data_IF_240051280601
#
_entry.id   IF_240051280601
#
_cell.length_a   1.000
_cell.length_b   1.000
_cell.length_c   1.000
_cell.angle_alpha   90.00
_cell.angle_beta   90.00
_cell.angle_gamma   90.00
#
_symmetry.space_group_name_H-M   'P 1'
#
loop_
_entity.id
_entity.type
_entity.pdbx_description
1 polymer ?
#
# COMPACT_ATOMS: atom_id res chain seq x y z
N UNK A 1 3.17 5.13 -13.39
CA UNK A 1 3.92 4.42 -14.21
C UNK A 1 5.30 3.92 -13.62
N UNK A 2 5.23 2.27 -13.03
CA UNK A 2 6.39 1.63 -12.29
C UNK A 2 7.37 1.01 -13.25
N UNK A 3 8.25 1.41 -12.84
CA UNK A 3 9.19 1.01 -13.94
C UNK A 3 9.58 -0.37 -13.53
N UNK A 4 10.02 -1.49 -14.45
CA UNK A 4 9.91 -2.89 -14.40
C UNK A 4 10.53 -3.14 -13.00
N UNK A 5 11.87 -2.49 -12.79
CA UNK A 5 12.64 -2.54 -11.58
C UNK A 5 11.94 -2.56 -10.52
N UNK A 6 10.83 -1.98 -10.74
CA UNK A 6 9.40 -1.53 -9.08
C UNK A 6 9.06 -2.71 -8.70
N UNK A 7 8.42 -3.37 -10.06
CA UNK A 7 8.08 -4.77 -9.96
C UNK A 7 8.96 -6.09 -9.95
N UNK A 8 10.02 -5.67 -9.33
CA UNK A 8 10.91 -6.84 -9.11
C UNK A 8 12.07 -6.86 -8.44
N UNK A 9 11.18 -6.51 -7.00
CA UNK A 9 12.65 -5.57 -6.17
C UNK A 9 12.83 -6.83 -5.78
N UNK A 10 13.65 -7.84 -5.78
CA UNK A 10 14.42 -8.96 -5.03
C UNK A 10 15.76 -8.26 -3.84
N UNK A 11 15.02 -8.07 -2.84
CA UNK A 11 15.88 -8.12 -1.65
C UNK A 11 16.13 -9.10 -1.28
N UNK A 12 17.41 -9.79 -0.31
CA UNK A 12 17.93 -10.95 0.08
C UNK A 12 17.81 -10.11 1.72
N UNK A 13 16.32 -10.86 2.50
CA UNK A 13 16.15 -10.88 3.85
C UNK A 13 15.92 -9.78 4.69
N UNK A 14 14.94 -9.31 4.93
CA UNK A 14 13.87 -9.31 6.41
C UNK A 14 12.45 -10.11 5.62
N UNK A 15 11.68 -10.65 6.49
CA UNK A 15 10.46 -11.49 6.17
C UNK A 15 9.32 -10.48 5.53
N UNK A 16 9.03 -9.44 5.62
CA UNK A 16 8.90 -8.47 4.52
C UNK A 16 9.11 -8.54 2.75
N UNK A 17 10.34 -9.05 2.79
CA UNK A 17 10.44 -9.66 1.85
C UNK A 17 10.34 -10.84 1.36
N UNK A 18 10.23 -11.68 2.06
CA UNK A 18 9.55 -13.08 2.14
C UNK A 18 8.39 -13.08 1.20
N UNK A 19 6.94 -12.23 1.20
CA UNK A 19 6.14 -12.35 1.00
C UNK A 19 6.24 -11.17 -0.55
N UNK A 20 7.07 -10.48 -0.42
CA UNK A 20 7.05 -10.02 -1.97
C UNK A 20 8.16 -10.78 -2.93
N UNK A 21 9.34 -11.92 -1.82
CA UNK A 21 9.75 -12.85 -3.18
C UNK A 21 8.20 -13.71 -3.45
N UNK A 22 7.48 -13.91 -2.46
CA UNK A 22 7.02 -15.29 -3.25
C UNK A 22 6.08 -14.46 -4.17
N UNK A 23 5.66 -13.52 -4.00
CA UNK A 23 4.41 -12.64 -4.95
C UNK A 23 5.48 -12.73 -6.38
N UNK A 24 6.38 -12.26 -6.68
CA UNK A 24 7.20 -12.12 -7.68
C UNK A 24 7.43 -13.79 -8.03
N UNK A 25 7.93 -14.74 -7.12
CA UNK A 25 7.94 -15.89 -7.89
C UNK A 25 6.48 -16.86 -8.43
N UNK A 26 5.28 -16.45 -7.82
CA UNK A 26 4.00 -16.22 -8.53
C UNK A 26 3.33 -15.67 -9.61
N UNK A 27 3.95 -14.25 -10.10
CA UNK A 27 4.56 -13.62 -11.00
C UNK A 27 4.67 -14.31 -12.31
N UNK A 28 6.26 -14.77 -11.86
CA UNK A 28 7.08 -15.26 -12.68
C UNK A 28 6.47 -17.15 -13.26
N UNK A 29 6.07 -17.22 -12.49
CA UNK A 29 5.60 -18.92 -12.11
C UNK A 29 4.03 -18.67 -13.60
N UNK A 30 3.62 -17.61 -13.28
CA UNK A 30 2.19 -17.37 -14.37
C UNK A 30 2.52 -17.18 -15.55
N UNK A 31 3.98 -16.14 -15.95
CA UNK A 31 4.18 -16.22 -17.53
C UNK A 31 4.65 -17.20 -17.74
N UNK A 32 5.14 -18.09 -17.27
CA UNK A 32 6.26 -19.28 -17.49
C UNK A 32 5.18 -20.22 -18.22
N UNK A 33 4.14 -20.19 -17.03
CA UNK A 33 2.89 -21.30 -17.63
C UNK A 33 2.33 -20.99 -18.34
N UNK A 34 2.08 -19.92 -18.50
CA UNK A 34 1.78 -19.15 -19.86
C UNK A 34 2.37 -19.39 -21.64
N UNK A 35 3.74 -19.49 -21.46
CA UNK A 35 4.90 -19.60 -22.66
C UNK A 35 4.57 -21.24 -22.65
N UNK A 36 5.03 -22.15 -21.60
CA UNK A 36 4.19 -23.27 -21.65
C UNK A 36 3.41 -24.18 -22.66
N UNK A 37 2.14 -23.39 -22.42
CA UNK A 37 0.80 -23.77 -22.29
C UNK A 37 0.87 -23.39 -23.99
N UNK A 38 1.08 -22.13 -24.19
CA UNK A 38 1.33 -21.65 -26.06
C UNK A 38 2.45 -22.51 -26.35
N UNK A 39 3.93 -23.02 -25.73
CA UNK A 39 4.76 -23.65 -27.22
C UNK A 39 4.23 -25.03 -26.91
N UNK A 40 3.22 -25.46 -26.13
CA UNK A 40 2.44 -26.86 -26.21
C UNK A 40 1.02 -26.82 -27.27
N UNK A 41 0.82 -25.41 -27.61
CA UNK A 41 -0.55 -25.18 -28.56
C UNK A 41 -1.51 -26.17 -28.14
N UNK A 42 -1.62 -25.91 -26.45
CA UNK A 42 -2.50 -26.59 -25.91
C UNK A 42 -3.49 -25.32 -24.85
N UNK A 43 -3.14 -24.19 -25.20
CA UNK A 43 -3.30 -23.10 -24.07
C UNK A 43 -4.53 -22.96 -24.89
N UNK A 44 -6.15 -22.68 -23.64
CA UNK A 44 -7.50 -22.14 -23.57
C UNK A 44 -7.62 -21.35 -24.02
N UNK A 45 -8.52 -20.71 -25.28
CA UNK A 45 -8.57 -19.05 -25.19
C UNK A 45 -9.52 -18.54 -23.94
N UNK A 46 -9.96 -18.93 -22.96
CA UNK A 46 -10.32 -18.40 -21.63
C UNK A 46 -9.24 -17.97 -20.94
N UNK A 47 -8.29 -18.81 -20.83
CA UNK A 47 -7.02 -19.01 -19.98
C UNK A 47 -6.33 -17.61 -21.25
N UNK A 48 -6.02 -17.28 -22.00
CA UNK A 48 -5.49 -16.34 -22.48
C UNK A 48 -5.69 -15.33 -22.47
N UNK A 49 -7.08 -15.09 -23.15
CA UNK A 49 -7.80 -13.63 -22.14
C UNK A 49 -7.33 -13.36 -20.93
N UNK A 50 -7.77 -14.05 -20.20
CA UNK A 50 -7.82 -13.77 -18.58
C UNK A 50 -6.40 -13.26 -18.30
N UNK A 51 -5.36 -13.75 -19.05
CA UNK A 51 -4.06 -13.86 -18.67
C UNK A 51 -3.63 -12.37 -19.22
N UNK A 52 -4.06 -12.23 -20.36
CA UNK A 52 -3.62 -10.86 -21.50
C UNK A 52 -4.17 -10.03 -20.61
N UNK A 53 -5.66 -9.93 -20.30
CA UNK A 53 -6.28 -8.62 -19.59
C UNK A 53 -5.93 -8.51 -17.96
N UNK A 54 -5.18 -9.55 -17.43
CA UNK A 54 -4.62 -8.96 -15.92
C UNK A 54 -3.09 -8.54 -16.11
N UNK A 55 -2.83 -8.25 -17.24
CA UNK A 55 -1.48 -7.51 -17.73
C UNK A 55 -1.44 -6.03 -17.17
N UNK A 56 -2.42 -5.50 -17.61
CA UNK A 56 -2.47 -4.18 -17.47
C UNK A 56 -2.81 -3.67 -15.77
N UNK A 57 -3.55 -4.21 -15.28
CA UNK A 57 -3.51 -4.32 -13.65
C UNK A 57 -2.16 -4.24 -13.20
N UNK A 58 -1.27 -5.22 -13.71
CA UNK A 58 -0.38 -5.46 -13.00
C UNK A 58 0.87 -4.23 -13.42
N UNK A 59 0.43 -4.14 -14.38
CA UNK A 59 1.43 -2.99 -14.64
C UNK A 59 0.80 -1.21 -14.42
N UNK A 60 -0.80 -1.33 -13.94
CA UNK A 60 -1.11 0.10 -13.17
C UNK A 60 -0.27 0.27 -11.54
N UNK A 61 -0.71 -0.90 -10.92
CA UNK A 61 -0.29 -0.57 -9.34
C UNK A 61 0.38 -1.87 -9.08
N UNK A 62 1.47 -2.32 -8.08
CA UNK A 62 1.97 -3.32 -7.23
C UNK A 62 0.67 -4.28 -6.89
N UNK A 63 0.31 -3.13 -5.79
CA UNK A 63 -1.21 -3.75 -4.88
C UNK A 63 -1.91 -5.00 -5.67
N UNK A 64 -2.12 -4.58 -7.28
CA UNK A 64 -2.86 -5.30 -8.32
C UNK A 64 -2.17 -6.84 -8.64
N UNK A 65 -0.88 -7.08 -7.93
CA UNK A 65 -0.38 -8.67 -8.12
C UNK A 65 -0.94 -9.64 -7.74
N UNK A 66 -2.18 -9.25 -7.04
CA UNK A 66 -2.61 -10.57 -6.11
C UNK A 66 -4.02 -10.94 -7.26
N UNK A 67 -4.23 -9.82 -7.44
CA UNK A 67 -5.64 -10.20 -9.12
C UNK A 67 -4.91 -10.51 -10.24
N UNK A 68 -4.09 -10.01 -10.44
CA UNK A 68 -3.16 -10.90 -11.77
C UNK A 68 -2.92 -12.47 -10.96
N UNK A 69 -2.31 -12.32 -10.16
CA UNK A 69 -2.20 -14.10 -9.14
C UNK A 69 -3.29 -14.54 -9.52
N UNK A 70 -4.48 -14.53 -9.21
CA UNK A 70 -5.55 -15.08 -9.42
C UNK A 70 -6.55 -15.40 -11.02
N UNK A 71 -5.99 -14.57 -11.48
CA UNK A 71 -6.56 -14.58 -12.84
C UNK A 71 -6.18 -15.35 -13.60
N UNK A 72 -4.48 -15.76 -13.10
CA UNK A 72 -3.35 -16.80 -13.61
C UNK A 72 -3.54 -18.20 -13.28
N UNK A 73 -4.90 -18.69 -12.19
CA UNK A 73 -4.72 -19.48 -11.58
C UNK A 73 -5.36 -21.30 -12.49
N UNK A 74 -6.19 -20.79 -13.59
CA UNK A 74 -6.95 -21.60 -14.04
C UNK A 74 -5.93 -21.78 -15.49
N UNK A 75 -5.12 -20.94 -15.66
CA UNK A 75 -3.69 -21.56 -16.96
C UNK A 75 -2.93 -22.02 -15.94
N UNK A 76 -2.01 -21.82 -14.85
CA UNK A 76 -1.65 -22.75 -14.12
C UNK A 76 -2.00 -24.41 -13.87
N UNK A 77 -3.15 -24.08 -13.29
CA UNK A 77 -3.87 -25.52 -13.42
C UNK A 77 -3.87 -26.00 -14.60
N UNK A 78 -3.95 -25.61 -15.70
CA UNK A 78 -3.75 -26.11 -16.91
C UNK A 78 -2.03 -26.80 -17.21
N UNK A 79 -1.27 -25.81 -16.87
CA UNK A 79 0.06 -26.02 -16.84
C UNK A 79 0.13 -27.18 -16.55
N UNK A 80 0.19 -27.04 -15.52
CA UNK A 80 0.19 -28.53 -14.58
C UNK A 80 -0.25 -29.91 -15.19
N UNK A 81 -1.57 -29.78 -15.10
CA UNK A 81 -2.05 -30.70 -15.89
C UNK A 81 -1.18 -31.68 -17.03
N UNK A 82 -0.89 -30.39 -18.01
CA UNK A 82 -0.32 -31.01 -19.22
C UNK A 82 1.02 -31.87 -18.96
N UNK A 83 1.46 -31.06 -17.39
CA UNK A 83 3.45 -31.51 -17.32
C UNK A 83 2.82 -32.99 -16.57
N UNK A 84 1.98 -33.08 -15.94
CA UNK A 84 2.16 -34.65 -15.21
C UNK A 84 1.16 -35.27 -16.28
N UNK A 85 0.32 -35.16 -17.33
CA UNK A 85 0.24 -36.06 -18.14
C UNK A 85 0.83 -36.99 -19.01
N UNK A 86 2.27 -36.37 -18.83
CA UNK A 86 3.77 -36.86 -19.58
C UNK A 86 4.32 -37.65 -18.69
N UNK A 87 4.35 -37.30 -17.82
CA UNK A 87 4.91 -38.01 -16.53
C UNK A 87 4.77 -39.43 -16.13
N UNK A 88 3.51 -40.42 -16.67
CA UNK A 88 2.83 -41.23 -16.31
C UNK A 88 2.83 -41.39 -15.01
N UNK A 89 2.79 -40.30 -14.36
CA UNK A 89 2.19 -40.03 -13.32
C UNK A 89 0.86 -41.29 -12.18
N UNK A 90 1.36 -42.43 -11.57
CA UNK A 90 0.35 -43.09 -11.25
C UNK A 90 -0.71 -41.78 -10.48
N UNK A 91 -2.37 -42.34 -10.96
CA UNK A 91 -2.87 -41.72 -10.80
C UNK A 91 -3.19 -40.99 -9.13
N UNK A 92 -2.71 -39.80 -8.74
CA UNK A 92 -2.44 -39.31 -7.30
C UNK A 92 -4.00 -39.64 -6.50
N UNK A 93 -5.09 -39.88 -7.29
CA UNK A 93 -6.31 -40.48 -6.92
C UNK A 93 -6.26 -41.77 -5.63
N UNK A 94 -5.27 -41.97 -5.36
CA UNK A 94 -4.79 -43.38 -4.33
C UNK A 94 -4.39 -42.96 -3.20
N UNK A 95 -3.54 -41.55 -3.16
CA UNK A 95 -3.64 -41.09 -1.51
C UNK A 95 -4.37 -39.57 -1.53
N UNK A 96 -5.47 -39.13 -1.33
CA UNK A 96 -5.77 -37.69 -0.61
C UNK A 96 -5.09 -37.18 0.26
N UNK A 97 -3.40 -38.07 0.60
CA UNK A 97 -2.89 -37.49 1.41
C UNK A 97 -1.90 -36.24 0.98
N UNK A 98 -1.35 -35.92 0.15
CA UNK A 98 -0.22 -35.14 -0.19
C UNK A 98 -1.34 -33.94 -0.54
N UNK A 99 -2.75 -33.72 -1.16
CA UNK A 99 -3.72 -32.59 -0.53
C UNK A 99 -3.78 -32.14 0.32
N UNK A 100 -4.18 -33.17 1.38
CA UNK A 100 -4.25 -32.92 3.03
C UNK A 100 -3.07 -31.84 3.37
N UNK A 101 -2.07 -32.34 3.31
CA UNK A 101 -0.43 -32.40 3.43
C UNK A 101 -0.65 -30.76 3.01
N UNK A 102 -0.58 -30.23 1.45
CA UNK A 102 -0.76 -29.11 1.08
C UNK A 102 -1.95 -28.41 1.74
N UNK A 103 -2.87 -29.00 1.82
CA UNK A 103 -3.74 -27.80 2.16
C UNK A 103 -3.53 -27.33 4.06
N UNK A 104 -2.96 -28.13 4.90
CA UNK A 104 -2.47 -28.04 6.27
C UNK A 104 -1.01 -27.27 6.34
N UNK A 105 -0.45 -27.63 4.78
CA UNK A 105 0.82 -26.04 4.95
C UNK A 105 0.18 -24.78 4.89
N UNK A 106 -0.72 -25.01 3.79
CA UNK A 106 -1.46 -23.62 3.31
C UNK A 106 -2.21 -22.72 4.61
N UNK A 107 -2.66 -23.33 5.44
CA UNK A 107 -3.04 -22.86 6.78
C UNK A 107 -2.38 -22.64 7.44
N UNK A 108 -1.12 -23.60 7.87
CA UNK A 108 -0.63 -23.35 8.56
C UNK A 108 0.80 -22.22 7.91
N UNK A 109 1.01 -21.59 7.21
CA UNK A 109 1.92 -20.66 6.55
C UNK A 109 1.45 -19.66 7.19
N UNK A 110 -0.06 -18.82 6.86
CA UNK A 110 -0.64 -17.85 6.99
C UNK A 110 -0.37 -17.55 8.86
N UNK A 111 -1.11 -18.81 9.54
CA UNK A 111 -1.02 -19.06 11.06
C UNK A 111 0.57 -18.56 11.28
N UNK A 112 1.48 -19.09 11.24
CA UNK A 112 3.36 -19.02 11.41
C UNK A 112 3.88 -17.46 11.18
N UNK A 113 3.09 -17.21 9.99
CA UNK A 113 3.33 -15.85 9.59
C UNK A 113 3.04 -14.55 10.72
N UNK A 114 1.49 -15.09 11.03
CA UNK A 114 0.73 -14.52 11.82
C UNK A 114 1.50 -14.45 13.20
N UNK A 115 1.74 -15.27 14.08
CA UNK A 115 2.62 -15.98 15.65
C UNK A 115 4.07 -14.89 15.07
N UNK A 116 4.72 -15.31 14.39
CA UNK A 116 6.07 -14.72 14.46
C UNK A 116 6.23 -12.93 13.51
N UNK A 117 5.31 -13.04 12.89
CA UNK A 117 5.64 -11.57 12.58
C UNK A 117 4.38 -10.40 13.47
N UNK A 118 3.36 -11.21 13.71
CA UNK A 118 2.61 -9.75 14.04
C UNK A 118 2.05 -9.51 15.84
N UNK A 119 2.21 -10.92 16.11
CA UNK A 119 2.02 -11.27 17.50
C UNK A 119 3.13 -10.65 18.43
N UNK A 120 4.34 -10.56 17.80
CA UNK A 120 5.37 -10.09 18.73
C UNK A 120 5.81 -8.16 18.16
N UNK A 121 4.74 -7.72 17.22
CA UNK A 121 5.25 -6.43 16.94
C UNK A 121 3.81 -5.85 18.23
N UNK A 122 4.68 -4.94 19.20
CA UNK A 122 3.62 -4.18 20.29
C UNK A 122 3.11 -3.24 19.15
N UNK A 123 3.35 -2.76 17.95
CA UNK A 123 3.12 -1.32 17.30
C UNK A 123 1.53 -2.18 16.37
N UNK A 124 1.38 -3.31 16.50
CA UNK A 124 0.11 -3.84 15.44
C UNK A 124 -1.02 -3.53 15.97
N UNK A 125 -1.81 -3.12 15.54
CA UNK A 125 -1.79 -2.88 13.30
C UNK A 125 -1.13 -1.36 13.12
N UNK A 126 -1.14 -0.67 13.97
CA UNK A 126 -0.45 0.65 14.10
C UNK A 126 1.06 0.69 14.01
N UNK A 127 1.34 1.28 13.26
CA UNK A 127 2.94 1.03 13.15
C UNK A 127 3.50 3.06 13.21
N UNK A 128 3.63 3.11 14.95
CA UNK A 128 4.30 4.34 15.02
C UNK A 128 5.58 4.89 14.36
N UNK A 129 6.18 4.28 14.08
CA UNK A 129 7.32 4.59 12.88
C UNK A 129 6.81 5.14 11.35
N UNK A 130 5.81 5.23 11.10
CA UNK A 130 4.99 5.81 9.39
C UNK A 130 3.37 6.49 10.13
N UNK A 131 3.37 6.37 10.85
CA UNK A 131 2.08 7.02 11.11
C UNK A 131 2.11 8.09 12.26
N UNK A 132 1.64 9.49 12.26
CA UNK A 132 1.67 10.41 13.20
C UNK A 132 0.70 10.13 14.55
N UNK A 133 1.47 9.69 15.29
CA UNK A 133 0.69 9.00 16.33
C UNK A 133 0.53 9.89 17.32
N UNK A 134 2.16 10.34 17.57
CA UNK A 134 2.17 11.64 18.42
C UNK A 134 1.44 13.13 18.33
N UNK A 135 1.00 13.21 16.96
CA UNK A 135 0.91 14.64 16.42
C UNK A 135 -0.57 14.10 17.06
N UNK A 136 -1.32 13.08 16.88
CA UNK A 136 -2.55 12.70 16.91
C UNK A 136 -3.00 12.64 18.26
N UNK A 137 -2.47 12.36 19.47
CA UNK A 137 -2.55 12.45 20.72
C UNK A 137 -2.16 14.04 21.44
N UNK A 138 -1.34 14.68 20.46
CA UNK A 138 -1.11 15.73 20.94
C UNK A 138 -2.50 16.97 21.28
N UNK A 139 -3.37 16.34 19.43
CA UNK A 139 -4.27 17.16 19.65
C UNK A 139 -5.08 17.18 20.30
N UNK A 140 -5.26 15.80 20.27
CA UNK A 140 -6.37 15.21 21.50
C UNK A 140 -6.49 16.07 22.72
N UNK A 141 -4.95 15.29 23.18
CA UNK A 141 -4.84 15.95 24.88
C UNK A 141 -5.01 17.29 25.28
N UNK A 142 -4.84 18.24 23.84
CA UNK A 142 -4.56 19.67 24.15
C UNK A 142 -5.99 19.56 24.05
N UNK A 143 -7.01 19.43 23.34
CA UNK A 143 -8.78 19.75 22.76
C UNK A 143 -8.35 20.85 21.85
N UNK A 144 -7.53 20.62 21.22
CA UNK A 144 -7.00 21.47 20.12
C UNK A 144 -8.29 21.88 19.04
N UNK A 145 -9.08 22.67 18.93
CA UNK A 145 -10.38 22.51 17.06
C UNK A 145 -9.76 23.07 16.13
N UNK A 146 -9.89 22.42 15.16
CA UNK A 146 -10.11 23.69 13.90
C UNK A 146 -9.42 22.35 12.87
N UNK A 147 -9.48 22.71 11.43
CA UNK A 147 -9.13 22.18 10.71
C UNK A 147 -7.69 21.60 10.38
N UNK A 148 -7.31 20.42 10.12
CA UNK A 148 -5.77 20.16 9.81
C UNK A 148 -5.49 20.05 7.93
N UNK A 149 -4.73 20.71 7.73
CA UNK A 149 -3.90 20.44 6.44
C UNK A 149 -2.94 19.36 6.63
N UNK A 150 -3.02 17.97 5.75
CA UNK A 150 -2.14 16.93 6.31
C UNK A 150 -1.83 16.24 5.52
N UNK A 151 -0.86 15.44 5.16
CA UNK A 151 -0.46 14.92 3.97
C UNK A 151 -1.61 13.48 3.85
N UNK A 152 -1.78 13.13 2.35
CA UNK A 152 -3.23 12.36 2.00
C UNK A 152 -2.50 11.05 2.70
N UNK A 153 -1.20 10.42 3.13
CA UNK A 153 -0.74 9.19 3.00
C UNK A 153 -1.13 9.04 4.40
N UNK A 154 -0.96 10.08 5.19
CA UNK A 154 -1.58 9.93 7.04
C UNK A 154 -2.92 10.37 7.49
N UNK A 155 -3.57 10.94 5.92
CA UNK A 155 -4.79 11.59 6.82
C UNK A 155 -6.06 10.61 7.23
N UNK A 156 -6.01 9.29 6.72
CA UNK A 156 -7.03 8.75 7.01
C UNK A 156 -6.94 7.92 8.66
N UNK A 157 -5.68 7.97 9.29
CA UNK A 157 -5.26 7.82 10.33
C UNK A 157 -5.27 9.13 11.11
N UNK A 158 -5.47 10.25 11.24
CA UNK A 158 -6.03 11.34 11.39
C UNK A 158 -7.19 11.16 12.08
N UNK A 159 -7.84 11.37 10.78
CA UNK A 159 -9.42 10.91 10.60
C UNK A 159 -9.81 10.04 11.22
N UNK A 160 -9.03 8.80 11.55
CA UNK A 160 -9.66 7.79 12.97
C UNK A 160 -9.75 8.36 14.23
N UNK A 161 -8.61 8.79 14.46
CA UNK A 161 -7.92 9.20 15.95
C UNK A 161 -8.39 10.14 16.12
N UNK A 162 -8.53 11.43 15.54
CA UNK A 162 -9.45 12.87 16.03
C UNK A 162 -10.87 12.38 16.58
N UNK A 163 -11.48 11.43 15.61
CA UNK A 163 -13.07 10.71 15.06
C UNK A 163 -13.89 12.21 14.59
N UNK A 164 -13.46 13.07 13.55
CA UNK A 164 -14.27 14.16 13.24
C UNK A 164 -14.54 15.34 14.06
N UNK A 165 -13.63 15.37 15.07
CA UNK A 165 -13.60 16.49 15.81
C UNK A 165 -12.66 17.58 15.60
N UNK A 166 -11.59 17.42 14.08
CA UNK A 166 -11.17 17.42 13.62
C UNK A 166 -11.53 16.99 11.84
N UNK A 167 -11.16 18.41 11.09
CA UNK A 167 -11.62 17.71 10.16
C UNK A 167 -10.29 17.82 9.15
N UNK A 168 -9.78 16.80 8.94
CA UNK A 168 -8.65 16.72 7.49
C UNK A 168 -8.89 17.26 6.45
N UNK A 169 -8.04 17.44 5.68
CA UNK A 169 -7.94 17.89 4.23
C UNK A 169 -8.03 16.67 3.32
N UNK A 170 -7.53 15.77 3.38
CA UNK A 170 -7.42 14.72 2.63
C UNK A 170 -7.12 13.06 2.90
N UNK A 171 -7.50 12.15 2.68
CA UNK A 171 -7.19 11.12 3.11
C UNK A 171 -6.27 10.41 1.29
N UNK A 172 -5.85 9.12 1.81
CA UNK A 172 -6.01 8.00 0.09
C UNK A 172 -7.18 7.39 -0.27
N UNK A 173 -8.87 7.79 0.27
CA UNK A 173 -9.67 7.39 -0.55
C UNK A 173 -9.84 7.78 -2.13
N UNK A 174 -9.07 7.58 -2.71
CA UNK A 174 -8.32 8.18 -4.06
C UNK A 174 -10.17 8.17 -4.99
N UNK A 175 -10.91 7.37 -4.67
CA UNK A 175 -12.19 7.30 -5.62
C UNK A 175 -12.99 8.22 -5.32
N UNK A 176 -12.55 9.11 -4.66
CA UNK A 176 -13.32 10.23 -3.79
C UNK A 176 -12.97 11.24 -4.58
N UNK A 177 -11.74 11.37 -5.20
CA UNK A 177 -11.42 12.55 -5.10
C UNK A 177 -10.65 12.56 -6.70
N UNK A 178 -10.71 13.57 -7.46
CA UNK A 178 -10.31 14.18 -8.97
C UNK A 178 -8.93 13.55 -9.15
N UNK A 179 -8.26 12.98 -9.92
CA UNK A 179 -6.23 13.31 -10.17
C UNK A 179 -6.12 14.49 -10.27
N UNK A 180 -7.03 15.92 -10.33
CA UNK A 180 -6.80 17.61 -10.62
C UNK A 180 -7.03 17.62 -8.86
N UNK A 181 -7.56 16.80 -7.71
CA UNK A 181 -7.57 17.36 -6.64
C UNK A 181 -6.70 17.05 -5.73
N UNK A 182 -5.98 15.48 -6.16
CA UNK A 182 -5.10 14.55 -5.53
C UNK A 182 -3.65 15.38 -5.78
N UNK A 183 -3.56 15.85 -7.29
CA UNK A 183 -2.48 16.59 -7.38
C UNK A 183 -2.26 18.14 -6.88
N UNK A 184 -3.18 18.48 -6.73
CA UNK A 184 -3.10 19.95 -5.84
C UNK A 184 -3.10 19.89 -4.63
N UNK A 185 -3.49 18.91 -3.52
CA UNK A 185 -2.84 18.13 -2.30
C UNK A 185 -2.06 17.75 -2.08
N UNK A 186 -1.20 16.98 -3.06
CA UNK A 186 0.12 16.56 -2.92
C UNK A 186 1.04 18.23 -3.16
N UNK A 187 0.48 18.96 -3.91
CA UNK A 187 1.59 19.58 -4.39
C UNK A 187 1.52 20.78 -3.57
N UNK A 188 0.42 21.69 -2.64
CA UNK A 188 0.39 22.01 -1.68
C UNK A 188 1.23 22.29 -0.34
N UNK A 189 1.89 20.78 -0.50
CA UNK A 189 3.26 20.79 0.72
C UNK A 189 4.48 20.99 0.04
N UNK A 190 4.81 21.16 -1.59
CA UNK A 190 5.67 21.19 -2.07
C UNK A 190 6.10 22.58 -2.93
N UNK A 191 4.88 23.46 -2.97
CA UNK A 191 5.38 24.52 -3.20
C UNK A 191 4.23 25.65 -2.98
N UNK A 192 5.38 26.52 -2.60
CA UNK A 192 4.92 27.92 -1.70
C UNK A 192 3.79 28.66 -2.12
N UNK A 193 3.93 29.03 -3.73
CA UNK A 193 2.60 29.75 -4.21
C UNK A 193 1.44 28.95 -3.89
N UNK A 194 1.36 27.57 -4.41
CA UNK A 194 0.14 26.40 -3.62
C UNK A 194 -0.29 26.57 -2.58
N UNK A 195 0.51 26.67 -2.00
CA UNK A 195 0.31 26.52 0.09
C UNK A 195 -0.21 28.00 0.20
N UNK A 196 0.62 29.29 -0.43
CA UNK A 196 0.05 30.49 -0.49
C UNK A 196 -1.67 30.71 -0.57
N UNK A 197 -2.02 30.12 -2.04
CA UNK A 197 -3.51 30.12 -2.31
C UNK A 197 -4.00 29.24 -1.78
N UNK A 198 -3.60 28.00 -1.05
CA UNK A 198 -4.56 27.02 -0.37
C UNK A 198 -5.16 27.89 1.02
N UNK A 199 -3.90 28.40 1.71
CA UNK A 199 -4.35 29.01 3.23
C UNK A 199 -5.24 30.49 2.87
N UNK A 200 -5.31 31.09 1.75
CA UNK A 200 -6.09 31.60 1.43
C UNK A 200 -7.56 31.05 1.52
N UNK A 201 -7.81 29.86 0.98
CA UNK A 201 -8.97 29.77 0.46
C UNK A 201 -9.93 28.60 1.71
N UNK A 202 -8.55 27.68 2.22
CA UNK A 202 -9.36 26.98 3.47
C UNK A 202 -8.98 27.03 5.42
N UNK A 203 -8.29 28.45 5.05
CA UNK A 203 -7.62 28.55 6.15
C UNK A 203 -7.11 27.66 7.26
N UNK A 204 -6.42 26.99 7.50
CA UNK A 204 -6.19 25.65 8.32
C UNK A 204 -6.13 26.46 9.86
N UNK A 205 -6.64 25.20 10.69
CA UNK A 205 -5.91 25.50 11.85
C UNK A 205 -4.69 25.11 12.40
N UNK A 206 -4.24 24.01 11.41
CA UNK A 206 -2.77 23.41 11.44
C UNK A 206 -2.68 22.69 10.04
N UNK A 207 -1.61 22.36 10.55
CA UNK A 207 -0.42 21.99 9.65
C UNK A 207 0.34 20.91 9.85
N UNK A 208 -0.29 19.69 9.27
CA UNK A 208 0.77 18.40 9.82
C UNK A 208 1.61 17.48 8.92
N UNK A 209 2.89 17.44 8.70
CA UNK A 209 3.08 17.45 8.01
C UNK A 209 4.37 16.59 7.71
N UNK A 210 5.13 15.70 6.87
CA UNK A 210 5.92 14.48 6.93
C UNK A 210 7.83 15.32 7.23
N UNK A 211 8.27 14.64 8.56
CA UNK A 211 9.45 15.24 8.39
C UNK A 211 10.55 14.88 7.25
N UNK A 212 10.24 13.70 6.47
CA UNK A 212 10.55 13.96 5.31
C UNK A 212 10.94 14.45 4.23
N UNK A 213 9.66 15.73 4.64
CA UNK A 213 9.97 17.19 3.35
C UNK A 213 10.85 18.35 3.52
N UNK A 214 12.04 17.71 3.40
CA UNK A 214 13.08 18.84 3.87
C UNK A 214 13.11 20.48 3.70
N UNK A 215 12.26 20.21 2.45
CA UNK A 215 12.15 22.19 2.42
C UNK A 215 11.03 22.43 2.68
N UNK A 216 9.86 22.15 3.55
CA UNK A 216 9.06 22.34 3.64
C UNK A 216 8.80 23.57 5.22
N UNK A 217 10.05 23.07 6.22
CA UNK A 217 10.44 24.20 7.38
C UNK A 217 10.58 25.01 6.70
N UNK A 218 11.52 25.34 5.76
CA UNK A 218 11.87 26.60 5.05
C UNK A 218 10.70 27.39 4.48
N UNK A 219 9.89 26.43 3.67
CA UNK A 219 8.94 27.48 3.39
C UNK A 219 7.82 28.25 4.03
N UNK A 220 7.68 27.39 5.30
CA UNK A 220 6.17 27.53 6.48
C UNK A 220 6.99 28.57 7.32
N UNK A 221 8.45 28.52 7.79
CA UNK A 221 8.76 29.58 7.88
C UNK A 221 8.88 30.78 7.42
N UNK A 222 8.75 31.65 6.36
CA UNK A 222 8.46 32.28 5.31
C UNK A 222 7.23 33.25 5.87
N UNK A 223 6.15 32.44 6.40
CA UNK A 223 4.69 32.64 6.59
C UNK A 223 4.62 32.76 8.47
N UNK A 224 4.67 33.80 9.37
CA UNK A 224 4.66 34.15 10.37
C UNK A 224 3.47 33.92 11.06
N UNK A 225 2.95 33.20 10.36
CA UNK A 225 1.10 32.80 10.97
C UNK A 225 1.43 31.55 11.72
N UNK A 226 1.94 30.54 10.82
CA UNK A 226 2.46 29.34 11.55
C UNK A 226 3.53 29.29 12.44
N UNK A 227 3.71 28.61 13.35
CA UNK A 227 4.57 28.62 14.58
C UNK A 227 4.54 26.78 14.68
N UNK A 228 6.06 26.25 14.66
CA UNK A 228 5.89 24.74 14.92
C UNK A 228 5.84 24.52 16.68
N UNK A 229 4.80 23.68 16.80
CA UNK A 229 3.99 23.26 18.24
C UNK A 229 4.60 22.00 18.47
N UNK A 230 4.73 20.97 17.90
CA UNK A 230 4.74 19.60 18.37
C UNK A 230 5.41 18.63 17.14
N UNK A 231 6.05 17.93 17.14
CA UNK A 231 6.56 17.00 16.21
C UNK A 231 6.72 15.50 16.84
N UNK A 232 6.90 14.28 16.23
CA UNK A 232 6.70 12.93 16.40
C UNK A 232 7.65 12.71 15.41
N UNK A 233 8.34 11.09 15.58
CA UNK A 233 9.30 10.62 14.75
C UNK A 233 9.02 10.23 12.93
N UNK A 234 7.68 11.32 12.67
CA UNK A 234 6.91 10.78 11.32
C UNK A 234 7.04 12.25 11.04
N UNK A 235 5.92 12.87 11.80
CA UNK A 235 5.31 14.82 11.26
C UNK A 235 5.85 15.35 11.87
N UNK A 236 5.91 16.94 11.96
CA UNK A 236 5.56 17.93 12.45
C UNK A 236 4.37 18.98 12.51
N UNK A 237 3.97 19.00 13.36
CA UNK A 237 2.87 19.79 13.59
C UNK A 237 2.64 21.37 13.91
N UNK A 238 2.46 22.46 12.33
CA UNK A 238 2.35 23.55 12.83
C UNK A 238 1.02 24.24 13.03
N UNK A 239 1.07 25.39 13.97
CA UNK A 239 -0.07 25.89 14.33
C UNK A 239 -0.24 27.42 13.23
N UNK A 240 -1.62 27.60 13.10
CA UNK A 240 -1.98 28.72 13.24
C UNK A 240 -2.10 30.06 14.27
N UNK A 241 -0.88 30.52 14.69
CA UNK A 241 -1.14 31.54 15.63
C UNK A 241 -2.03 32.95 15.30
N UNK A 242 -2.82 32.91 14.56
CA UNK A 242 -3.50 33.79 14.07
C UNK A 242 -5.26 33.71 14.80
N UNK A 243 -5.25 32.11 14.59
CA UNK A 243 -6.82 31.73 15.44
C UNK A 243 -6.54 31.05 16.73
N UNK A 244 -5.68 31.46 17.52
CA UNK A 244 -5.13 30.84 18.93
C UNK A 244 -4.95 32.37 19.66
#
# INVERSE_FOLDING_TARGET
>A
PLSIPQIFRFSVLPPSDFLVTLRNLLIISGFACFIYCLGKRKLRLSHAVLFIASIPLLLKHGRFSYEFILLCMPMVRQAVELATQKAKMHPIDKYRWPYLVLFVLLCALPFAVYQNYFKYRPEYPVSQLKLPVGVAKFIQTHDLPGNVLNEPNTGGYLQWMLNGRNKIYMDMQLSLFSDRNFAFATGVLDDKHAFNNFLKQYDPAFVSVSLSRADFPKMISSNPSFQLIFFDDVEALYINAKRY
#
